data_IF_473027674241
#
_entry.id   IF_473027674241
#
_cell.length_a   1.000
_cell.length_b   1.000
_cell.length_c   1.000
_cell.angle_alpha   90.00
_cell.angle_beta   90.00
_cell.angle_gamma   90.00
#
_symmetry.space_group_name_H-M   'P 1'
#
loop_
_entity.id
_entity.type
_entity.pdbx_description
1 polymer ?
#
# COMPACT_ATOMS: atom_id res chain seq x y z
N UNK A 1 29.71 34.38 91.51
CA UNK A 1 30.31 35.50 90.98
C UNK A 1 28.87 35.13 90.33
N UNK A 2 28.09 36.63 90.33
CA UNK A 2 27.82 37.79 88.84
C UNK A 2 27.37 36.95 87.96
N UNK A 3 25.72 36.94 87.55
CA UNK A 3 24.95 37.91 86.57
C UNK A 3 25.02 37.41 85.02
N UNK A 4 24.11 37.34 84.54
CA UNK A 4 23.29 38.47 84.09
C UNK A 4 22.10 37.02 83.45
N UNK A 5 21.10 36.42 84.03
CA UNK A 5 19.79 37.35 83.54
C UNK A 5 18.72 37.23 82.98
N UNK A 6 17.38 36.92 83.06
CA UNK A 6 16.31 36.83 81.77
C UNK A 6 16.43 36.40 80.24
N UNK A 7 15.11 35.51 80.05
CA UNK A 7 13.78 35.45 80.34
C UNK A 7 13.20 33.87 79.93
N UNK A 8 12.80 33.31 80.53
CA UNK A 8 11.84 31.86 80.32
C UNK A 8 10.68 32.81 80.39
N UNK A 9 9.79 32.29 79.43
CA UNK A 9 8.31 32.11 80.12
C UNK A 9 7.62 31.31 79.11
N UNK A 10 7.06 30.29 80.06
CA UNK A 10 6.09 29.70 79.57
C UNK A 10 4.73 30.54 79.14
N UNK A 11 3.61 30.09 78.85
CA UNK A 11 2.40 30.26 78.83
C UNK A 11 1.51 29.52 77.79
N UNK A 12 0.83 28.38 78.19
CA UNK A 12 -0.56 28.27 77.64
C UNK A 12 -1.40 29.18 77.38
N UNK A 13 -2.32 29.09 75.98
CA UNK A 13 -3.37 29.70 75.57
C UNK A 13 -3.93 29.91 74.04
N UNK A 14 -4.24 28.78 73.83
CA UNK A 14 -4.63 29.40 71.71
C UNK A 14 -5.98 29.68 71.88
N UNK A 15 -6.26 30.97 71.79
CA UNK A 15 -8.37 31.05 71.29
C UNK A 15 -8.51 30.54 70.39
N UNK A 16 -9.92 30.35 70.23
CA UNK A 16 -11.08 29.74 69.32
C UNK A 16 -11.02 30.05 67.88
N UNK A 17 -11.93 29.43 67.01
CA UNK A 17 -11.49 29.13 65.50
C UNK A 17 -11.91 30.92 64.66
N UNK A 18 -10.77 31.12 63.99
CA UNK A 18 -10.85 32.31 63.38
C UNK A 18 -11.46 31.88 62.12
N UNK A 19 -12.85 31.58 61.33
CA UNK A 19 -13.18 31.94 60.27
C UNK A 19 -12.00 33.02 58.83
N UNK A 20 -11.31 31.91 58.73
CA UNK A 20 -10.13 32.48 57.42
C UNK A 20 -11.30 33.02 55.90
N UNK A 21 -11.28 34.14 55.82
CA UNK A 21 -11.48 34.69 54.31
C UNK A 21 -10.87 33.66 52.76
N UNK A 22 -11.84 33.63 51.89
CA UNK A 22 -10.86 33.00 50.67
C UNK A 22 -9.82 34.15 50.23
N UNK A 23 -9.04 33.48 49.78
CA UNK A 23 -7.84 34.26 48.99
C UNK A 23 -8.77 34.69 47.79
N UNK A 24 -8.29 35.96 47.56
CA UNK A 24 -8.94 36.51 45.98
C UNK A 24 -8.14 35.90 44.82
N UNK A 25 -8.97 35.77 43.77
CA UNK A 25 -9.06 34.94 42.68
C UNK A 25 -7.91 35.35 41.85
N UNK A 26 -7.26 34.61 41.21
CA UNK A 26 -5.65 35.00 40.49
C UNK A 26 -6.43 35.77 39.43
N UNK A 27 -5.62 36.76 39.05
CA UNK A 27 -5.48 37.66 38.30
C UNK A 27 -4.92 37.11 36.84
N UNK A 28 -6.04 36.84 36.00
CA UNK A 28 -5.27 35.99 34.68
C UNK A 28 -4.68 36.91 34.10
N UNK A 29 -3.72 36.28 33.56
CA UNK A 29 -2.71 36.91 32.55
C UNK A 29 -3.39 36.86 31.14
N UNK A 30 -3.26 38.26 30.99
CA UNK A 30 -3.71 38.53 29.19
C UNK A 30 -3.19 37.35 28.28
N UNK A 31 -3.61 36.40 27.68
CA UNK A 31 -3.31 35.28 26.68
C UNK A 31 -2.94 36.09 25.69
N UNK A 32 -2.03 35.59 25.05
CA UNK A 32 -1.30 36.53 23.66
C UNK A 32 -2.25 36.43 22.59
N UNK A 33 -2.87 37.44 22.16
CA UNK A 33 -4.09 37.81 21.10
C UNK A 33 -3.18 36.34 19.79
N UNK A 34 -4.49 35.50 19.56
CA UNK A 34 -4.97 35.05 18.97
C UNK A 34 -4.18 35.27 17.51
N UNK A 35 -3.14 34.65 16.86
CA UNK A 35 -3.16 34.94 15.67
C UNK A 35 -4.69 35.00 14.68
N UNK A 36 -4.62 36.49 14.05
CA UNK A 36 -5.83 36.65 13.13
C UNK A 36 -6.27 35.28 12.94
N UNK A 37 -7.92 35.37 12.58
CA UNK A 37 -8.40 33.78 11.76
C UNK A 37 -7.90 34.22 10.52
N UNK A 38 -7.20 33.42 10.20
CA UNK A 38 -6.90 32.89 8.53
C UNK A 38 -8.31 33.17 7.82
N UNK A 39 -8.26 34.00 6.68
CA UNK A 39 -9.54 33.71 6.12
C UNK A 39 -9.50 32.06 5.62
N UNK A 40 -11.12 31.79 5.41
CA UNK A 40 -11.56 30.52 5.02
C UNK A 40 -10.60 29.67 3.84
N UNK A 41 -10.71 30.64 3.21
CA UNK A 41 -9.77 30.44 1.52
C UNK A 41 -8.54 29.63 1.74
N UNK A 42 -7.98 30.50 3.00
CA UNK A 42 -6.12 29.93 3.26
C UNK A 42 -6.39 28.57 3.86
N UNK A 43 -7.08 28.10 4.38
CA UNK A 43 -8.07 27.29 5.16
C UNK A 43 -8.05 25.74 3.94
N UNK A 44 -8.48 26.27 3.17
CA UNK A 44 -9.22 25.57 1.86
C UNK A 44 -7.76 25.72 0.89
N UNK A 45 -6.84 24.87 1.08
CA UNK A 45 -6.00 25.19 0.06
C UNK A 45 -6.42 24.15 -0.99
N UNK A 46 -6.76 24.44 -2.36
CA UNK A 46 -7.15 23.48 -3.75
C UNK A 46 -6.45 22.54 -3.89
N UNK A 47 -6.76 21.13 -3.42
CA UNK A 47 -5.99 20.22 -3.53
C UNK A 47 -5.02 20.25 -4.75
N UNK A 48 -3.87 20.51 -4.16
CA UNK A 48 -2.85 20.62 -5.21
C UNK A 48 -2.32 19.34 -5.60
N UNK A 49 -2.23 18.73 -6.95
CA UNK A 49 -1.71 17.21 -6.99
C UNK A 49 -0.27 17.10 -7.64
N UNK A 50 0.70 17.03 -7.20
CA UNK A 50 2.16 17.51 -7.68
C UNK A 50 3.03 16.01 -8.44
N UNK A 51 3.02 15.81 -9.28
CA UNK A 51 4.04 14.71 -10.04
C UNK A 51 5.41 14.93 -10.10
N UNK A 52 6.46 14.33 -9.25
CA UNK A 52 7.58 14.66 -9.45
C UNK A 52 8.65 15.49 -10.43
N UNK A 53 8.32 15.00 -11.41
CA UNK A 53 8.81 15.35 -12.93
C UNK A 53 7.42 16.10 -13.83
N UNK A 54 6.69 16.89 -12.33
CA UNK A 54 6.29 18.36 -13.22
C UNK A 54 6.28 18.46 -13.85
N UNK A 55 5.95 18.87 -15.37
CA UNK A 55 6.62 20.16 -16.14
C UNK A 55 5.19 20.95 -16.65
N UNK A 56 4.34 20.70 -16.68
CA UNK A 56 2.88 21.67 -16.18
C UNK A 56 1.89 21.27 -15.66
N UNK A 57 0.97 22.49 -15.27
CA UNK A 57 0.42 22.47 -13.89
C UNK A 57 -1.49 23.13 -14.60
N UNK A 58 -2.05 22.29 -14.76
CA UNK A 58 -3.59 22.93 -15.00
C UNK A 58 -4.65 22.69 -13.87
N UNK A 59 -5.55 23.62 -13.61
CA UNK A 59 -6.57 23.63 -12.78
C UNK A 59 -7.51 22.58 -13.20
N UNK A 60 -7.78 21.74 -12.56
CA UNK A 60 -9.22 20.68 -13.35
C UNK A 60 -10.31 20.86 -11.68
N UNK A 61 -11.30 20.94 -12.10
CA UNK A 61 -12.56 22.56 -11.14
C UNK A 61 -11.85 23.07 -10.07
N UNK A 62 -11.57 22.53 -8.69
CA UNK A 62 -11.29 23.67 -7.59
C UNK A 62 -10.00 23.17 -7.22
N UNK A 63 -8.97 22.35 -7.86
CA UNK A 63 -7.92 21.75 -7.93
C UNK A 63 -6.87 22.03 -8.71
N UNK A 64 -5.59 22.14 -8.27
CA UNK A 64 -4.51 22.88 -9.11
C UNK A 64 -3.72 21.06 -9.42
N UNK A 65 -3.65 20.70 -10.77
CA UNK A 65 -2.55 19.18 -11.12
C UNK A 65 -1.65 19.44 -11.74
N UNK A 66 -0.59 19.58 -11.20
CA UNK A 66 0.83 19.86 -11.73
C UNK A 66 1.10 18.16 -12.19
N UNK A 67 1.37 17.96 -13.51
CA UNK A 67 1.51 16.68 -14.10
C UNK A 67 2.79 16.99 -15.08
N UNK A 68 3.30 15.10 -15.54
CA UNK A 68 4.47 15.26 -16.70
C UNK A 68 3.76 15.13 -17.83
N UNK A 69 4.04 15.76 -18.75
CA UNK A 69 3.96 16.07 -20.00
C UNK A 69 5.22 15.50 -20.83
N UNK A 70 4.84 14.33 -21.18
CA UNK A 70 6.10 13.87 -22.61
C UNK A 70 4.84 13.79 -24.11
N UNK A 71 5.69 14.02 -24.70
CA UNK A 71 5.54 14.16 -26.19
C UNK A 71 6.65 12.73 -26.89
N UNK A 72 6.01 11.99 -27.66
CA UNK A 72 6.85 10.57 -28.33
C UNK A 72 6.06 10.28 -29.60
N UNK A 73 6.18 8.99 -30.27
CA UNK A 73 6.19 8.66 -31.05
C UNK A 73 4.75 7.50 -31.00
N UNK A 74 3.67 8.54 -30.71
CA UNK A 74 2.53 7.63 -30.68
C UNK A 74 1.21 8.32 -31.63
N UNK A 75 0.25 7.63 -31.78
CA UNK A 75 -1.17 7.71 -32.45
C UNK A 75 -2.05 8.30 -31.41
N UNK A 76 -2.17 8.61 -30.34
CA UNK A 76 -3.74 9.23 -29.35
C UNK A 76 -2.69 9.96 -28.29
N UNK A 77 -3.67 10.54 -27.52
CA UNK A 77 -3.22 11.36 -26.60
C UNK A 77 -3.88 10.23 -25.74
N UNK A 78 -2.90 10.14 -24.29
CA UNK A 78 -3.31 8.78 -23.18
C UNK A 78 -2.80 9.46 -21.75
N UNK A 79 -3.77 9.36 -20.79
CA UNK A 79 -3.46 9.76 -19.50
C UNK A 79 -2.92 8.40 -18.93
N UNK A 80 -2.42 8.80 -17.31
CA UNK A 80 -2.13 7.31 -16.71
C UNK A 80 -1.82 8.44 -15.41
N UNK A 81 -2.77 7.88 -14.46
CA UNK A 81 -2.81 8.28 -13.16
C UNK A 81 -2.10 7.15 -12.19
N UNK A 82 -1.25 7.61 -11.70
CA UNK A 82 0.06 6.68 -11.01
C UNK A 82 -0.29 7.25 -9.21
N UNK A 83 0.92 6.13 -8.62
CA UNK A 83 1.25 6.73 -7.17
C UNK A 83 2.12 8.28 -6.94
N UNK A 84 3.13 8.12 -8.06
CA UNK A 84 3.51 9.22 -8.59
C UNK A 84 2.54 10.72 -9.38
N UNK A 85 1.13 10.58 -9.01
CA UNK A 85 0.00 11.62 -9.61
C UNK A 85 0.23 11.23 -11.18
N UNK A 86 0.19 12.21 -11.42
CA UNK A 86 -0.95 12.45 -13.52
C UNK A 86 0.57 12.53 -14.53
N UNK A 87 0.37 11.49 -15.25
CA UNK A 87 1.50 11.37 -16.07
C UNK A 87 1.03 11.18 -18.03
N UNK A 88 0.54 12.79 -19.09
CA UNK A 88 0.19 12.85 -20.09
C UNK A 88 0.97 12.70 -21.02
N UNK A 89 0.88 11.68 -22.05
CA UNK A 89 1.61 11.60 -23.32
C UNK A 89 0.97 11.67 -24.19
N UNK A 90 1.46 12.83 -25.07
CA UNK A 90 0.53 12.83 -26.68
C UNK A 90 1.83 12.99 -27.91
N UNK A 91 1.22 12.66 -29.11
CA UNK A 91 2.23 12.62 -30.19
C UNK A 91 2.80 13.95 -30.57
N UNK A 92 3.76 13.91 -31.29
CA UNK A 92 4.60 15.56 -31.34
C UNK A 92 3.88 16.24 -31.80
N UNK A 93 2.53 15.89 -32.99
CA UNK A 93 2.41 17.21 -33.34
C UNK A 93 0.94 17.77 -32.57
N UNK A 94 0.35 16.89 -31.86
CA UNK A 94 -0.77 16.91 -31.01
C UNK A 94 -0.07 18.74 -30.05
N UNK A 95 -1.29 20.06 -30.53
CA UNK A 95 -1.15 20.66 -29.83
C UNK A 95 -1.44 21.06 -28.19
N UNK A 96 -0.89 21.67 -27.49
CA UNK A 96 -0.98 21.93 -25.99
C UNK A 96 -2.62 22.00 -25.36
N UNK A 97 -3.08 23.08 -25.77
CA UNK A 97 -4.34 23.41 -26.05
C UNK A 97 -5.49 21.64 -26.13
N UNK A 98 -5.41 21.25 -27.25
CA UNK A 98 -5.78 19.41 -27.29
C UNK A 98 -5.88 18.73 -26.03
N UNK A 99 -4.69 18.48 -25.66
CA UNK A 99 -4.34 18.11 -24.25
C UNK A 99 -5.03 18.97 -23.04
N UNK A 100 -4.92 19.66 -22.76
CA UNK A 100 -5.88 20.32 -21.89
C UNK A 100 -7.28 20.40 -21.84
N UNK A 101 -7.49 20.18 -23.02
CA UNK A 101 -9.09 20.36 -23.59
C UNK A 101 -9.42 18.44 -23.11
N UNK A 102 -8.96 18.00 -23.55
CA UNK A 102 -9.07 16.54 -23.15
C UNK A 102 -9.22 15.84 -21.87
N UNK A 103 -7.88 16.85 -20.78
CA UNK A 103 -7.94 16.97 -19.31
C UNK A 103 -9.23 17.52 -18.78
N UNK A 104 -9.66 18.32 -18.85
CA UNK A 104 -10.69 19.29 -18.89
C UNK A 104 -12.45 18.37 -19.19
N UNK A 105 -11.95 17.88 -20.29
CA UNK A 105 -13.29 16.74 -20.18
C UNK A 105 -13.51 15.30 -19.34
N UNK A 106 -12.19 14.96 -19.28
CA UNK A 106 -12.05 13.89 -17.92
C UNK A 106 -11.46 14.46 -16.87
N UNK A 107 -12.23 15.82 -16.21
CA UNK A 107 -11.57 16.28 -15.18
C UNK A 107 -12.07 15.52 -13.26
N UNK A 108 -13.29 14.73 -14.03
CA UNK A 108 -13.20 14.12 -12.83
C UNK A 108 -13.26 12.89 -12.95
N UNK A 109 -12.89 12.31 -13.84
CA UNK A 109 -12.13 10.77 -13.82
C UNK A 109 -10.57 11.45 -13.16
N UNK A 110 -10.15 11.76 -13.68
CA UNK A 110 -8.28 12.50 -13.10
C UNK A 110 -8.61 12.73 -11.92
N UNK A 111 -9.15 13.81 -11.40
CA UNK A 111 -9.69 13.81 -9.81
C UNK A 111 -9.89 12.56 -9.19
N UNK A 112 -10.85 11.79 -9.59
CA UNK A 112 -11.20 10.05 -9.19
C UNK A 112 -10.35 9.32 -8.40
N UNK A 113 -9.33 9.25 -9.72
CA UNK A 113 -7.89 8.54 -9.65
C UNK A 113 -7.22 9.02 -8.95
N UNK A 114 -6.89 10.49 -8.94
CA UNK A 114 -5.98 10.83 -8.02
C UNK A 114 -6.41 11.02 -6.42
N UNK A 115 -7.40 10.95 -6.27
CA UNK A 115 -8.19 11.34 -4.84
C UNK A 115 -8.31 9.38 -4.45
N UNK A 116 -8.61 8.70 -5.31
CA UNK A 116 -8.44 6.91 -4.81
C UNK A 116 -6.94 6.92 -4.58
N UNK A 117 -6.26 7.43 -5.50
CA UNK A 117 -4.28 7.10 -5.29
C UNK A 117 -3.81 7.57 -4.07
N UNK A 118 -4.20 8.81 -3.44
CA UNK A 118 -3.72 9.47 -2.42
C UNK A 118 -4.39 8.35 -1.00
N UNK A 119 -6.03 7.94 -0.71
CA UNK A 119 -6.22 7.13 -0.14
C UNK A 119 -5.99 5.91 -0.22
N UNK A 120 -5.36 5.19 -1.53
CA UNK A 120 -4.63 3.91 -1.18
C UNK A 120 -3.40 4.48 -0.36
N UNK A 121 -2.31 5.42 -0.66
CA UNK A 121 -1.09 5.61 0.06
C UNK A 121 -1.38 5.46 1.40
N UNK A 122 -2.56 6.67 1.91
CA UNK A 122 -2.96 6.78 3.00
C UNK A 122 -3.05 5.83 3.86
N UNK A 123 -3.81 4.82 3.14
CA UNK A 123 -4.15 3.28 3.61
C UNK A 123 -2.86 2.51 3.75
N UNK A 124 -2.00 2.30 2.40
CA UNK A 124 -0.46 1.75 2.51
C UNK A 124 0.60 2.39 3.85
N UNK A 125 0.48 3.60 3.98
CA UNK A 125 1.17 4.09 4.88
C UNK A 125 0.86 3.71 6.12
N UNK A 126 -0.46 3.51 6.43
CA UNK A 126 -1.03 2.90 7.73
C UNK A 126 -0.66 1.48 7.63
N UNK A 127 -0.78 0.44 6.88
CA UNK A 127 -0.13 -0.75 6.62
C UNK A 127 0.87 -1.31 6.79
N UNK A 128 1.73 -0.01 7.03
CA UNK A 128 3.53 -0.81 7.14
C UNK A 128 3.54 -1.46 8.25
N UNK A 129 3.72 -3.00 7.54
CA UNK A 129 4.21 -4.08 8.15
C UNK A 129 5.18 -3.95 8.98
N UNK A 130 5.52 -3.61 10.40
CA UNK A 130 6.26 -3.65 10.77
C UNK A 130 7.29 -5.11 10.71
N UNK A 131 8.22 -5.23 10.01
CA UNK A 131 8.95 -6.06 9.87
C UNK A 131 9.81 -6.75 10.91
N UNK A 132 9.22 -7.56 11.94
CA UNK A 132 10.00 -7.73 13.20
C UNK A 132 10.11 -9.58 13.64
N UNK A 133 10.44 -10.15 14.46
CA UNK A 133 10.11 -11.23 14.84
C UNK A 133 8.98 -11.37 15.60
N UNK A 134 7.92 -12.14 15.11
CA UNK A 134 6.44 -12.63 15.22
C UNK A 134 5.65 -11.54 14.69
N UNK A 135 5.96 -10.99 13.50
CA UNK A 135 5.14 -9.78 12.73
C UNK A 135 4.34 -11.26 11.94
N UNK A 136 3.24 -11.04 11.33
CA UNK A 136 2.50 -11.93 10.49
C UNK A 136 2.15 -11.48 9.23
N UNK A 137 2.34 -12.02 8.15
CA UNK A 137 1.69 -11.85 6.94
C UNK A 137 0.81 -13.15 6.37
N UNK A 138 0.02 -12.68 4.98
CA UNK A 138 -0.77 -14.03 4.44
C UNK A 138 -0.04 -14.29 3.57
N UNK A 139 0.00 -15.76 3.16
CA UNK A 139 1.07 -16.53 2.50
C UNK A 139 -0.50 -17.21 1.90
N UNK A 140 -1.16 -17.03 0.38
CA UNK A 140 -1.58 -18.43 -0.08
C UNK A 140 -3.28 -18.62 0.57
N UNK A 141 -3.53 -17.62 1.07
CA UNK A 141 -4.90 -17.67 2.14
C UNK A 141 -4.64 -17.78 3.73
N UNK A 142 -3.24 -18.42 4.02
CA UNK A 142 -3.02 -18.73 5.57
C UNK A 142 -2.07 -17.62 5.67
N UNK A 143 -2.57 -17.19 6.96
CA UNK A 143 -1.69 -16.26 8.14
C UNK A 143 -0.35 -17.53 8.62
N UNK A 144 0.79 -16.39 8.24
CA UNK A 144 1.88 -17.13 8.62
C UNK A 144 3.01 -15.81 9.74
N UNK A 145 3.36 -16.53 10.62
CA UNK A 145 4.78 -15.85 11.25
C UNK A 145 5.67 -15.74 11.14
N UNK A 146 6.36 -14.54 11.14
CA UNK A 146 7.84 -14.89 10.80
C UNK A 146 8.52 -15.19 12.08
N UNK A 147 9.59 -16.21 11.98
CA UNK A 147 10.03 -16.21 13.51
C UNK A 147 12.08 -16.27 12.68
N UNK A 148 12.82 -15.14 13.29
CA UNK A 148 13.87 -15.66 13.87
C UNK A 148 14.69 -16.71 13.69
N UNK A 149 15.49 -17.82 13.07
CA UNK A 149 16.08 -18.69 13.73
C UNK A 149 17.56 -18.64 13.51
N UNK A 150 18.46 -17.96 14.33
CA UNK A 150 19.84 -18.19 13.57
C UNK A 150 20.84 -19.63 13.70
N UNK A 151 19.97 -20.30 14.41
CA UNK A 151 20.78 -21.99 15.08
C UNK A 151 19.93 -22.81 13.58
N UNK A 152 19.30 -22.09 12.99
CA UNK A 152 19.34 -23.12 11.48
C UNK A 152 20.28 -23.15 10.84
N UNK A 153 20.96 -24.59 10.64
CA UNK A 153 21.83 -24.59 9.53
C UNK A 153 20.87 -24.75 8.30
N UNK A 154 20.25 -23.93 7.34
CA UNK A 154 19.68 -24.80 6.35
C UNK A 154 20.15 -25.74 5.26
N UNK A 155 19.21 -26.79 5.10
CA UNK A 155 19.44 -27.20 3.68
C UNK A 155 18.49 -26.64 2.27
N UNK A 156 17.88 -25.61 2.30
CA UNK A 156 17.18 -24.64 1.65
C UNK A 156 17.26 -23.56 1.84
N UNK A 157 17.90 -22.55 1.13
CA UNK A 157 18.29 -21.51 0.69
C UNK A 157 17.68 -20.11 1.73
N UNK A 158 18.01 -19.89 3.39
CA UNK A 158 18.15 -18.74 3.82
C UNK A 158 16.79 -18.82 4.67
N UNK A 159 15.85 -20.03 4.73
CA UNK A 159 14.35 -19.75 5.03
C UNK A 159 13.66 -20.92 4.88
N UNK A 160 12.47 -21.02 6.02
CA UNK A 160 11.33 -22.74 5.76
C UNK A 160 10.35 -22.49 6.27
N UNK A 161 9.31 -22.43 5.64
CA UNK A 161 7.95 -22.37 5.78
C UNK A 161 7.36 -24.07 6.64
N UNK A 162 7.23 -23.65 7.92
CA UNK A 162 6.28 -24.62 8.58
C UNK A 162 4.85 -24.16 8.34
N UNK A 163 3.94 -25.16 7.95
CA UNK A 163 2.68 -24.81 7.76
C UNK A 163 1.83 -24.81 8.81
N UNK A 164 0.33 -23.96 8.66
CA UNK A 164 -0.13 -24.22 10.00
C UNK A 164 -0.90 -25.81 10.23
N UNK A 165 -1.42 -26.15 11.41
CA UNK A 165 -1.91 -27.85 11.92
C UNK A 165 -3.19 -27.48 11.28
N UNK A 166 -3.50 -28.81 10.12
CA UNK A 166 -4.74 -28.40 8.91
C UNK A 166 -5.54 -28.80 10.29
N UNK A 167 -6.29 -28.92 11.63
CA UNK A 167 -6.79 -28.71 12.09
C UNK A 167 -7.49 -28.03 12.93
N UNK A 168 -6.92 -27.01 12.83
CA UNK A 168 -7.04 -25.81 13.53
C UNK A 168 -7.61 -24.32 12.45
N UNK A 169 -8.76 -24.08 12.42
CA UNK A 169 -9.28 -22.40 11.79
C UNK A 169 -7.90 -21.80 11.46
N UNK A 170 -7.61 -21.29 12.96
CA UNK A 170 -7.23 -20.26 13.24
C UNK A 170 -5.11 -20.41 13.42
N UNK A 171 -5.44 -21.43 13.24
CA UNK A 171 -3.50 -22.06 13.22
C UNK A 171 -2.77 -21.07 12.40
N UNK A 172 -1.73 -20.75 13.01
CA UNK A 172 -0.72 -19.58 11.94
C UNK A 172 0.53 -20.58 11.94
N UNK A 173 0.91 -20.55 10.63
CA UNK A 173 2.16 -21.32 9.85
C UNK A 173 3.03 -20.28 10.87
N UNK A 174 4.71 -20.63 11.07
CA UNK A 174 5.30 -20.18 10.99
C UNK A 174 6.82 -20.23 9.87
N UNK A 175 7.34 -18.70 9.40
CA UNK A 175 8.42 -18.66 7.94
C UNK A 175 9.64 -18.78 9.22
N UNK A 176 10.26 -19.50 9.30
CA UNK A 176 11.63 -19.51 9.98
C UNK A 176 12.37 -18.96 9.03
N UNK A 177 12.75 -17.91 9.52
CA UNK A 177 14.44 -16.76 8.51
C UNK A 177 15.47 -16.69 9.52
N UNK A 178 16.93 -17.58 8.77
CA UNK A 178 17.57 -17.62 9.31
C UNK A 178 18.54 -16.43 9.45
N UNK A 179 18.37 -15.66 9.98
CA UNK A 179 18.51 -14.28 10.95
C UNK A 179 19.19 -14.30 12.10
N UNK A 180 20.22 -13.60 12.73
CA UNK A 180 20.13 -13.17 13.89
C UNK A 180 18.72 -12.82 14.43
N UNK A 181 18.74 -12.86 16.18
CA UNK A 181 17.71 -11.95 16.92
C UNK A 181 17.93 -10.61 16.77
N UNK A 182 18.68 -10.21 16.56
CA UNK A 182 19.21 -8.81 16.57
C UNK A 182 19.36 -7.61 15.25
N UNK A 183 18.64 -8.53 14.01
CA UNK A 183 18.80 -8.18 12.66
C UNK A 183 17.57 -7.21 12.61
N UNK A 184 18.07 -6.08 11.58
CA UNK A 184 17.06 -4.83 11.52
C UNK A 184 15.74 -5.01 10.91
N UNK A 185 15.33 -4.52 11.34
CA UNK A 185 13.78 -4.57 10.62
C UNK A 185 14.24 -4.72 8.64
N UNK A 186 14.87 -4.05 7.94
CA UNK A 186 15.94 -4.10 6.55
C UNK A 186 15.86 -5.40 6.07
N UNK A 187 16.77 -6.08 6.85
CA UNK A 187 17.38 -7.46 7.31
C UNK A 187 16.15 -8.56 7.25
N UNK A 188 15.10 -8.05 7.82
CA UNK A 188 14.25 -9.01 7.83
C UNK A 188 12.92 -9.04 7.01
N UNK A 189 13.10 -8.00 6.59
CA UNK A 189 12.04 -7.73 5.62
C UNK A 189 12.59 -7.98 3.75
N UNK A 190 14.05 -7.45 3.76
CA UNK A 190 14.55 -8.53 2.68
C UNK A 190 14.88 -9.60 2.31
N UNK A 191 15.16 -10.52 3.34
CA UNK A 191 15.00 -11.71 3.82
C UNK A 191 13.60 -12.25 3.22
N UNK A 192 12.16 -12.07 3.89
CA UNK A 192 11.25 -12.56 3.92
C UNK A 192 10.69 -12.38 2.64
N UNK A 193 10.78 -11.03 2.09
CA UNK A 193 10.13 -10.59 0.26
C UNK A 193 11.33 -11.49 -0.63
N UNK A 194 12.64 -11.66 -0.81
CA UNK A 194 13.30 -12.76 -1.18
C UNK A 194 12.99 -14.13 -0.94
N UNK A 195 12.44 -14.55 -0.21
CA UNK A 195 11.81 -16.03 0.22
C UNK A 195 10.36 -15.92 -0.72
N UNK A 196 9.29 -14.81 -0.01
CA UNK A 196 7.68 -14.66 -0.85
C UNK A 196 8.46 -14.45 -2.60
N UNK A 197 8.93 -13.84 -3.16
CA UNK A 197 9.69 -13.55 -4.35
C UNK A 197 9.43 -15.30 -4.88
N UNK A 198 10.70 -15.81 -4.73
CA UNK A 198 10.55 -17.30 -4.39
C UNK A 198 10.10 -18.37 -4.64
N UNK A 199 8.93 -18.35 -3.57
CA UNK A 199 7.42 -19.01 -3.91
C UNK A 199 6.64 -18.71 -4.54
N UNK A 200 6.45 -17.29 -4.74
CA UNK A 200 5.90 -16.60 -6.22
C UNK A 200 6.45 -17.07 -7.21
N UNK A 201 7.23 -17.00 -7.80
CA UNK A 201 7.77 -17.87 -8.77
C UNK A 201 7.87 -19.50 -9.38
N UNK A 202 8.25 -20.34 -8.06
CA UNK A 202 8.07 -21.62 -8.49
C UNK A 202 5.94 -21.87 -8.10
N UNK A 203 5.30 -21.33 -7.67
CA UNK A 203 3.69 -21.30 -7.25
C UNK A 203 3.22 -20.32 -9.46
N UNK A 204 3.37 -19.42 -9.73
CA UNK A 204 2.96 -19.10 -10.40
C UNK A 204 3.47 -20.00 -12.13
N UNK A 205 4.56 -20.48 -11.74
CA UNK A 205 5.32 -21.61 -12.82
C UNK A 205 4.02 -22.96 -13.06
N UNK A 206 3.96 -23.63 -11.39
CA UNK A 206 3.39 -24.81 -11.43
C UNK A 206 1.83 -24.24 -11.83
N UNK A 207 1.20 -22.98 -11.66
CA UNK A 207 -0.18 -22.46 -12.27
C UNK A 207 0.32 -22.72 -13.84
N UNK A 208 0.97 -22.10 -14.46
CA UNK A 208 0.83 -21.79 -16.03
C UNK A 208 1.07 -22.96 -16.29
N UNK A 209 1.73 -23.86 -16.02
CA UNK A 209 1.94 -25.35 -16.44
C UNK A 209 0.69 -26.31 -16.07
N UNK A 210 0.49 -25.68 -15.52
CA UNK A 210 -1.15 -26.40 -15.39
C UNK A 210 -2.68 -25.89 -16.20
N UNK A 211 -2.50 -24.69 -16.19
CA UNK A 211 -3.57 -24.32 -17.24
C UNK A 211 -3.11 -23.80 -18.32
N UNK A 212 -2.30 -23.59 -18.63
CA UNK A 212 -1.48 -23.83 -20.39
C UNK A 212 -2.40 -24.74 -21.34
N UNK A 213 -2.29 -25.73 -20.71
CA UNK A 213 -2.68 -27.37 -21.68
C UNK A 213 -4.12 -27.22 -22.03
N UNK A 214 -5.02 -26.80 -20.75
CA UNK A 214 -5.95 -26.87 -20.87
C UNK A 214 -6.74 -25.23 -21.23
N UNK A 215 -5.85 -24.34 -22.05
CA UNK A 215 -6.74 -23.17 -22.75
C UNK A 215 -5.78 -23.60 -24.09
N UNK A 216 -5.05 -24.48 -24.41
CA UNK A 216 -4.33 -25.12 -25.45
C UNK A 216 -3.56 -24.28 -26.24
N UNK A 217 -2.97 -23.02 -25.06
CA UNK A 217 -1.27 -22.11 -25.47
C UNK A 217 -0.20 -23.00 -25.06
N UNK A 218 0.79 -22.13 -25.40
CA UNK A 218 1.88 -22.45 -24.75
C UNK A 218 2.74 -20.78 -24.27
N UNK A 219 3.40 -20.87 -22.95
CA UNK A 219 4.34 -18.99 -22.79
C UNK A 219 5.64 -19.70 -22.88
N UNK A 220 6.09 -18.60 -23.61
CA UNK A 220 7.38 -18.22 -23.56
C UNK A 220 8.77 -18.39 -22.13
N UNK A 221 7.97 -17.65 -21.46
CA UNK A 221 8.80 -16.78 -20.26
C UNK A 221 7.50 -16.33 -19.18
N UNK A 222 7.46 -16.61 -17.66
CA UNK A 222 7.27 -15.96 -16.44
C UNK A 222 7.94 -14.82 -16.07
N UNK A 223 8.02 -13.97 -15.94
CA UNK A 223 8.77 -12.44 -14.81
C UNK A 223 7.21 -12.55 -14.24
N UNK A 224 8.24 -12.00 -12.94
CA UNK A 224 7.49 -11.04 -11.63
C UNK A 224 7.85 -9.97 -11.86
N UNK A 225 6.90 -9.32 -11.42
CA UNK A 225 6.76 -7.65 -11.49
C UNK A 225 6.09 -7.06 -9.83
N UNK A 226 6.56 -6.06 -9.45
CA UNK A 226 5.97 -5.86 -8.26
C UNK A 226 4.56 -4.43 -9.03
N UNK A 227 4.94 -4.05 -10.54
CA UNK A 227 3.72 -3.50 -10.73
C UNK A 227 2.33 -2.61 -9.81
N UNK A 228 2.22 -1.20 -9.46
CA UNK A 228 1.41 -0.70 -8.25
C UNK A 228 -0.02 -0.95 -9.37
N UNK A 229 0.02 -0.90 -11.13
CA UNK A 229 -1.42 -0.98 -11.12
C UNK A 229 -2.33 -2.44 -11.78
N UNK A 230 -1.83 -3.15 -11.87
CA UNK A 230 -1.82 -4.54 -12.02
C UNK A 230 -1.55 -5.57 -11.64
N UNK A 231 -2.35 -6.72 -12.03
CA UNK A 231 -2.28 -8.15 -10.99
C UNK A 231 -1.21 -9.03 -12.41
N UNK A 232 -0.90 -8.78 -13.57
CA UNK A 232 -0.21 -9.31 -14.58
C UNK A 232 -0.61 -8.78 -16.03
N UNK A 233 0.21 -9.19 -16.76
CA UNK A 233 0.39 -8.76 -18.54
C UNK A 233 0.67 -10.51 -19.01
N UNK A 234 -0.12 -10.50 -20.13
CA UNK A 234 0.98 -11.55 -21.59
C UNK A 234 1.40 -10.18 -22.41
N UNK A 235 1.90 -11.03 -23.31
CA UNK A 235 2.55 -10.01 -24.40
C UNK A 235 2.36 -10.55 -25.56
N UNK A 236 1.98 -10.86 -26.71
CA UNK A 236 2.19 -11.77 -28.14
C UNK A 236 3.22 -12.40 -28.46
N UNK A 237 4.93 -12.19 -27.69
CA UNK A 237 6.06 -12.88 -27.64
C UNK A 237 5.69 -14.33 -27.14
N UNK A 238 4.33 -14.33 -25.89
CA UNK A 238 4.52 -15.54 -25.28
C UNK A 238 4.74 -15.13 -23.42
N UNK A 239 5.59 -14.00 -23.77
CA UNK A 239 5.97 -13.28 -22.25
C UNK A 239 4.39 -13.01 -21.14
N UNK A 240 4.36 -14.01 -20.06
CA UNK A 240 3.81 -13.70 -18.68
C UNK A 240 4.46 -12.77 -17.88
N UNK A 241 3.80 -11.79 -17.98
CA UNK A 241 4.22 -11.32 -16.45
C UNK A 241 3.52 -10.77 -15.35
N UNK A 242 3.57 -11.50 -13.86
CA UNK A 242 2.62 -11.64 -12.68
C UNK A 242 3.19 -10.97 -11.96
N UNK A 243 2.07 -10.50 -11.18
CA UNK A 243 2.67 -9.58 -9.94
C UNK A 243 3.21 -10.47 -8.53
N UNK A 244 3.88 -10.18 -8.08
CA UNK A 244 4.72 -11.26 -7.33
C UNK A 244 4.03 -10.96 -5.82
N UNK A 245 3.34 -10.34 -5.89
CA UNK A 245 2.34 -9.80 -4.21
C UNK A 245 0.81 -10.61 -4.46
N UNK A 246 0.72 -11.39 -5.62
CA UNK A 246 -0.62 -12.64 -5.63
C UNK A 246 -0.47 -13.47 -4.60
N UNK A 247 0.97 -13.89 -4.35
CA UNK A 247 0.91 -15.03 -2.84
C UNK A 247 0.92 -14.45 -2.10
N UNK A 248 0.33 -13.41 -1.51
CA UNK A 248 -0.16 -12.67 -0.06
C UNK A 248 -1.70 -12.94 -0.08
N UNK A 249 -2.71 -13.48 -1.57
CA UNK A 249 -4.37 -13.58 -2.01
C UNK A 249 -4.03 -15.43 -2.14
N UNK A 250 -5.52 -15.49 -1.78
CA UNK A 250 -5.66 -16.98 -1.76
C UNK A 250 -5.51 -17.78 -2.95
N UNK A 251 -4.93 -18.38 -3.10
CA UNK A 251 -4.55 -20.04 -4.59
C UNK A 251 -5.30 -19.03 -5.32
N UNK A 252 -7.36 -19.55 -5.21
CA UNK A 252 -8.17 -19.08 -6.09
C UNK A 252 -7.77 -17.99 -6.91
N UNK A 253 -7.33 -17.01 -6.38
CA UNK A 253 -7.13 -15.37 -6.62
C UNK A 253 -6.04 -15.60 -8.19
N UNK A 254 -5.01 -16.27 -7.09
CA UNK A 254 -4.02 -16.49 -8.38
C UNK A 254 -4.06 -17.09 -9.66
N UNK A 255 -4.93 -18.38 -9.21
CA UNK A 255 -5.47 -18.79 -10.28
C UNK A 255 -6.23 -17.83 -11.38
N UNK A 256 -7.14 -17.21 -10.90
CA UNK A 256 -7.66 -16.30 -11.65
C UNK A 256 -6.78 -15.57 -12.66
N UNK A 257 -5.89 -14.77 -11.97
CA UNK A 257 -4.83 -14.30 -12.41
C UNK A 257 -4.52 -14.87 -13.86
N UNK A 258 -3.88 -15.86 -13.28
CA UNK A 258 -3.10 -17.14 -14.42
C UNK A 258 -3.79 -17.14 -15.64
N UNK A 259 -5.06 -17.73 -15.42
CA UNK A 259 -5.84 -18.09 -16.44
C UNK A 259 -6.40 -16.92 -17.53
N UNK A 260 -6.46 -15.64 -17.14
CA UNK A 260 -6.42 -14.31 -17.45
C UNK A 260 -5.45 -14.26 -18.71
N UNK A 261 -3.79 -14.18 -17.89
CA UNK A 261 -3.35 -14.04 -18.54
C UNK A 261 -2.58 -14.89 -19.67
N UNK A 262 -2.97 -16.09 -19.35
CA UNK A 262 -2.53 -17.21 -20.17
C UNK A 262 -4.29 -16.59 -21.39
N UNK A 263 -5.28 -16.40 -20.92
CA UNK A 263 -6.17 -16.52 -22.07
C UNK A 263 -6.01 -15.22 -23.55
N UNK A 264 -4.90 -14.47 -22.98
CA UNK A 264 -4.42 -13.44 -23.95
C UNK A 264 -3.58 -13.93 -24.91
N UNK A 265 -3.10 -14.86 -24.43
CA UNK A 265 -2.19 -15.34 -25.57
C UNK A 265 -3.27 -16.09 -27.12
N UNK A 266 -4.60 -16.34 -26.44
CA UNK A 266 -5.59 -15.85 -27.94
C UNK A 266 -5.89 -15.41 -28.42
N UNK A 267 -6.14 -14.26 -27.60
CA UNK A 267 -6.83 -12.92 -27.94
C UNK A 267 -6.71 -12.16 -26.90
N UNK A 268 -5.60 -10.84 -27.22
CA UNK A 268 -4.89 -9.80 -27.06
C UNK A 268 -6.06 -8.88 -26.44
N UNK A 269 -7.34 -8.66 -26.72
CA UNK A 269 -8.43 -8.22 -26.08
C UNK A 269 -9.19 -8.75 -25.18
N UNK A 270 -10.04 -7.92 -24.56
CA UNK A 270 -10.97 -8.71 -23.76
C UNK A 270 -12.48 -8.85 -24.52
N UNK A 271 -12.52 -9.00 -25.60
CA UNK A 271 -13.45 -9.38 -26.19
C UNK A 271 -14.56 -10.50 -25.72
N UNK A 272 -15.81 -10.72 -26.36
CA UNK A 272 -16.66 -11.56 -26.31
C UNK A 272 -15.62 -12.93 -26.29
N UNK A 273 -15.13 -13.67 -27.09
CA UNK A 273 -14.37 -14.33 -27.32
C UNK A 273 -13.29 -14.68 -26.60
N UNK A 274 -12.66 -13.53 -25.66
CA UNK A 274 -11.66 -13.59 -24.85
C UNK A 274 -12.47 -14.42 -23.70
N UNK A 275 -13.37 -13.62 -23.51
CA UNK A 275 -13.97 -14.42 -21.94
C UNK A 275 -14.58 -15.89 -22.14
N UNK A 276 -15.08 -16.14 -23.66
CA UNK A 276 -15.72 -17.83 -23.60
C UNK A 276 -14.11 -18.57 -23.19
N UNK A 277 -12.94 -17.99 -23.72
CA UNK A 277 -11.65 -19.13 -23.44
C UNK A 277 -11.52 -19.26 -22.24
N UNK A 278 -11.80 -17.98 -21.27
CA UNK A 278 -11.81 -17.56 -20.03
C UNK A 278 -12.71 -18.70 -19.10
N UNK A 279 -13.66 -18.58 -19.59
CA UNK A 279 -14.97 -19.32 -19.10
C UNK A 279 -14.77 -20.77 -18.96
N UNK A 280 -14.30 -21.25 -20.71
CA UNK A 280 -14.24 -22.87 -21.09
C UNK A 280 -13.17 -23.51 -19.76
N UNK A 281 -11.95 -22.95 -18.98
CA UNK A 281 -11.61 -23.41 -18.00
C UNK A 281 -12.08 -22.88 -16.36
N UNK A 282 -12.53 -21.73 -16.46
CA UNK A 282 -13.01 -20.86 -15.05
C UNK A 282 -14.25 -20.43 -15.32
N UNK A 283 -15.68 -21.26 -14.92
CA UNK A 283 -16.68 -20.61 -15.33
C UNK A 283 -17.17 -19.52 -14.07
N UNK A 284 -16.50 -20.24 -12.64
CA UNK A 284 -16.59 -19.31 -11.73
C UNK A 284 -15.61 -18.09 -11.79
N UNK A 285 -15.32 -17.41 -13.23
CA UNK A 285 -13.72 -16.51 -12.99
C UNK A 285 -14.67 -14.94 -12.91
N UNK A 286 -16.30 -14.82 -12.73
CA UNK A 286 -16.78 -13.21 -12.58
C UNK A 286 -16.84 -13.97 -10.81
N UNK A 287 -17.02 -14.58 -10.22
CA UNK A 287 -16.82 -14.94 -8.64
C UNK A 287 -15.49 -14.16 -8.29
N UNK A 288 -14.35 -15.30 -8.59
CA UNK A 288 -13.14 -15.00 -8.38
C UNK A 288 -12.76 -13.32 -8.90
N UNK A 289 -13.06 -12.91 -10.20
CA UNK A 289 -12.83 -11.42 -10.24
C UNK A 289 -12.91 -10.82 -9.40
N UNK A 290 -14.32 -10.47 -8.93
CA UNK A 290 -15.25 -9.89 -7.71
C UNK A 290 -14.51 -10.38 -6.23
N UNK A 291 -13.88 -11.35 -5.93
CA UNK A 291 -13.67 -11.69 -4.44
C UNK A 291 -12.02 -11.21 -5.07
N UNK A 292 -10.59 -11.36 -6.22
CA UNK A 292 -9.70 -10.57 -5.91
C UNK A 292 -9.67 -8.93 -6.04
N UNK A 293 -10.88 -8.17 -6.50
CA UNK A 293 -11.15 -6.83 -6.41
C UNK A 293 -11.62 -6.87 -4.89
N UNK A 294 -11.82 -7.20 -4.06
CA UNK A 294 -12.37 -7.07 -2.53
C UNK A 294 -11.17 -7.45 -1.54
N UNK A 295 -10.25 -8.43 -2.06
CA UNK A 295 -9.09 -8.54 -1.62
C UNK A 295 -7.77 -7.97 -1.76
N UNK A 296 -7.94 -7.32 -2.88
CA UNK A 296 -6.37 -6.75 -3.55
C UNK A 296 -6.57 -5.26 -2.20
N UNK A 297 -6.13 -5.78 -1.23
CA UNK A 297 -4.82 -4.83 -0.72
C UNK A 297 -4.20 -3.86 -2.11
N UNK A 298 -3.84 -2.30 -1.61
CA UNK A 298 -3.68 -1.66 -3.05
C UNK A 298 -2.40 -2.28 -3.48
N UNK A 299 -1.89 -2.17 -4.85
CA UNK A 299 -0.49 -2.75 -5.10
C UNK A 299 0.50 -1.36 -5.37
N UNK A 300 0.71 -1.19 -4.05
CA UNK A 300 2.03 0.12 -4.02
C UNK A 300 3.05 -0.93 -4.55
N UNK A 301 3.58 0.24 -5.04
CA UNK A 301 5.56 0.16 -5.88
C UNK A 301 5.75 -1.64 -6.02
#
# INVERSE_FOLDING_TARGET
MQRFVQLALDFLTGPEPVVLSQPPAPVAKPRPAAPPAEPLSEVFQPGTWHHPRANRLLKLGSCDVAYEFKRGKRRTIGLSVGPDGLSVSAPRWTPVGEVEALLHDKAGWVLEKLQNARQRAGELAQARTIWANGAELDFLGQRVRLVLDPAHGFAQVGAVLEPAAIDAPDAVGALRLGLAHNATETQIRDAAQAWLMRQAKRVFAERLDHFSPLLGVRYEKLRLSSAGTRWGSASADGTIRLNWRLIHLKMEMVDYVVVHELSHLRHMDHSPQFWDVVASVMPDHMARRRALKRAAVPLGE
#
